data_IF_580322777399
#
_entry.id   IF_580322777399
#
_cell.length_a   1.000
_cell.length_b   1.000
_cell.length_c   1.000
_cell.angle_alpha   90.00
_cell.angle_beta   90.00
_cell.angle_gamma   90.00
#
_symmetry.space_group_name_H-M   'P 1'
#
loop_
_entity.id
_entity.type
_entity.pdbx_description
1 polymer ?
#
# COMPACT_ATOMS: atom_id res chain seq x y z
N UNK A 1 -4.29 12.32 -18.76
CA UNK A 1 -4.09 12.88 -17.22
C UNK A 1 -3.61 11.40 -16.21
N UNK A 2 -2.81 11.95 -15.48
CA UNK A 2 -2.10 11.37 -14.48
C UNK A 2 -2.53 11.51 -13.12
N UNK A 3 -2.99 10.78 -12.35
CA UNK A 3 -3.87 10.75 -11.00
C UNK A 3 -2.52 10.84 -10.29
N UNK A 4 -2.37 11.37 -8.84
CA UNK A 4 -1.49 11.40 -7.50
C UNK A 4 -1.15 10.07 -6.92
N UNK A 5 -0.07 9.30 -7.34
CA UNK A 5 0.40 8.26 -6.83
C UNK A 5 -0.09 8.04 -5.56
N UNK A 6 -0.46 8.85 -4.56
CA UNK A 6 -0.60 8.94 -3.09
C UNK A 6 -1.80 9.36 -2.65
N UNK A 7 -2.15 10.53 -2.98
CA UNK A 7 -3.88 10.60 -2.93
C UNK A 7 -5.21 9.89 -4.27
N UNK A 8 -4.84 10.03 -5.10
CA UNK A 8 -5.38 9.77 -6.63
C UNK A 8 -5.86 10.88 -7.07
N UNK A 9 -5.85 12.03 -6.56
CA UNK A 9 -6.55 13.19 -6.80
C UNK A 9 -5.39 13.57 -8.48
N UNK A 10 -6.55 14.54 -9.38
CA UNK A 10 -5.94 14.49 -10.58
C UNK A 10 -5.07 15.16 -10.78
N UNK A 11 -3.95 14.97 -11.79
CA UNK A 11 -2.45 15.49 -11.93
C UNK A 11 -2.90 17.22 -12.32
N UNK A 12 -2.32 18.47 -12.27
CA UNK A 12 -2.49 19.58 -12.18
C UNK A 12 -0.90 20.01 -12.98
N UNK A 13 -0.51 19.44 -13.87
CA UNK A 13 0.92 19.40 -14.05
C UNK A 13 1.33 18.67 -15.62
N UNK A 14 2.69 18.54 -15.21
CA UNK A 14 3.51 17.68 -16.79
C UNK A 14 2.50 16.14 -15.87
N UNK A 15 2.96 15.16 -17.42
CA UNK A 15 2.33 13.62 -16.97
C UNK A 15 3.59 13.05 -16.44
N UNK A 16 4.62 13.45 -16.77
CA UNK A 16 6.30 12.74 -15.83
C UNK A 16 6.21 13.02 -14.45
N UNK A 17 6.38 14.21 -14.23
CA UNK A 17 6.34 14.28 -12.88
C UNK A 17 5.57 15.96 -12.26
N UNK A 18 5.16 15.23 -11.26
CA UNK A 18 4.19 16.62 -10.46
C UNK A 18 4.65 16.26 -8.99
N UNK A 19 4.36 17.70 -8.32
CA UNK A 19 3.93 17.69 -6.63
C UNK A 19 2.21 18.04 -6.99
N UNK A 20 1.70 17.00 -6.51
CA UNK A 20 0.48 16.75 -5.91
C UNK A 20 0.19 18.12 -5.23
N UNK A 21 -0.55 19.37 -5.54
CA UNK A 21 -0.98 20.27 -4.82
C UNK A 21 -2.25 19.99 -3.70
N UNK A 22 -2.62 18.54 -3.34
CA UNK A 22 -3.34 18.03 -2.34
C UNK A 22 -2.17 17.42 -1.62
N UNK A 23 -1.57 16.42 -1.85
CA UNK A 23 -0.93 15.87 0.04
C UNK A 23 0.74 16.14 -0.35
N UNK A 24 1.06 16.84 -1.23
CA UNK A 24 2.45 17.22 -1.42
C UNK A 24 3.35 16.01 -2.24
N UNK A 25 3.00 15.00 -2.16
CA UNK A 25 3.10 13.79 -2.99
C UNK A 25 4.33 14.18 -4.15
N UNK A 26 5.24 13.73 -4.21
CA UNK A 26 6.06 14.15 -5.51
C UNK A 26 6.02 12.90 -6.33
N UNK A 27 5.12 12.76 -7.51
CA UNK A 27 4.21 11.82 -8.38
C UNK A 27 5.79 11.93 -9.35
N UNK A 28 6.17 10.48 -9.84
CA UNK A 28 6.88 10.63 -10.97
C UNK A 28 6.52 8.93 -11.88
N UNK A 29 6.35 9.16 -13.35
CA UNK A 29 5.79 7.87 -13.76
C UNK A 29 7.24 6.77 -13.99
N UNK A 30 6.96 6.09 -14.17
CA UNK A 30 7.56 4.71 -14.38
C UNK A 30 8.57 5.39 -15.94
N UNK A 31 8.06 5.76 -16.98
CA UNK A 31 8.39 6.69 -18.47
C UNK A 31 9.38 7.71 -17.38
N UNK A 32 9.36 8.47 -16.60
CA UNK A 32 10.17 9.45 -16.10
C UNK A 32 11.64 8.77 -15.59
N UNK A 33 11.77 7.78 -15.06
CA UNK A 33 12.70 6.63 -14.56
C UNK A 33 13.52 6.14 -16.08
N UNK A 34 12.79 5.58 -16.73
CA UNK A 34 13.58 5.08 -18.36
C UNK A 34 13.81 6.29 -19.19
N UNK A 35 13.72 7.39 -19.12
CA UNK A 35 13.84 8.12 -19.34
C UNK A 35 15.21 8.91 -18.66
N UNK A 36 15.24 8.79 -17.58
CA UNK A 36 16.17 9.63 -16.86
C UNK A 36 17.35 8.50 -17.28
N UNK A 37 16.91 6.86 -17.13
CA UNK A 37 18.34 6.10 -17.56
C UNK A 37 18.70 6.58 -19.08
N UNK A 38 18.09 6.73 -20.07
CA UNK A 38 18.76 6.66 -20.89
C UNK A 38 19.38 7.84 -21.06
N UNK A 39 19.13 8.96 -20.61
CA UNK A 39 19.82 9.91 -20.52
C UNK A 39 21.11 10.05 -19.81
N UNK A 40 21.07 9.51 -18.58
CA UNK A 40 22.30 8.91 -17.99
C UNK A 40 23.44 7.94 -18.89
N UNK A 41 22.98 7.28 -19.73
CA UNK A 41 23.38 6.49 -20.77
C UNK A 41 24.19 7.49 -21.74
N UNK A 42 23.83 8.58 -22.32
CA UNK A 42 24.26 9.23 -23.08
C UNK A 42 25.62 10.31 -22.51
N UNK A 43 25.72 10.28 -21.38
CA UNK A 43 26.95 10.74 -20.38
C UNK A 43 28.23 10.48 -20.11
N UNK A 44 28.41 9.66 -21.26
CA UNK A 44 29.97 8.44 -21.77
C UNK A 44 29.89 7.96 -20.17
N UNK A 45 29.32 7.19 -19.46
CA UNK A 45 29.64 6.69 -18.44
C UNK A 45 30.58 5.17 -18.24
N UNK A 46 31.00 4.80 -17.18
CA UNK A 46 32.04 3.48 -17.35
C UNK A 46 31.05 2.14 -17.54
N UNK A 47 31.87 1.54 -18.22
CA UNK A 47 31.39 0.35 -19.31
C UNK A 47 30.25 -0.22 -17.77
N UNK A 48 30.35 -0.90 -17.01
CA UNK A 48 29.89 -1.51 -16.15
C UNK A 48 28.48 -0.62 -15.88
N UNK A 49 28.60 0.19 -15.28
CA UNK A 49 27.17 1.43 -15.32
C UNK A 49 26.21 1.14 -16.64
N UNK A 50 27.09 1.80 -17.45
CA UNK A 50 26.09 1.58 -18.80
C UNK A 50 25.68 0.20 -19.17
N UNK A 51 26.23 -0.72 -19.16
CA UNK A 51 25.16 -2.15 -18.75
C UNK A 51 24.21 -2.36 -17.70
N UNK A 52 24.52 -1.95 -16.46
CA UNK A 52 23.68 -1.94 -15.49
C UNK A 52 22.31 -0.92 -15.75
N UNK A 53 22.60 0.12 -16.63
CA UNK A 53 21.82 0.66 -16.99
C UNK A 53 20.55 0.54 -18.04
N UNK A 54 21.62 0.20 -19.06
CA UNK A 54 20.87 -1.05 -20.26
C UNK A 54 19.74 -1.90 -20.13
N UNK A 55 20.45 -3.03 -18.87
CA UNK A 55 19.36 -4.16 -18.64
C UNK A 55 18.41 -3.24 -17.59
N UNK A 56 18.60 -2.19 -17.01
CA UNK A 56 17.09 -1.45 -16.50
C UNK A 56 16.19 -0.60 -17.34
N UNK A 57 16.88 -0.39 -18.41
CA UNK A 57 15.64 0.56 -19.51
C UNK A 57 14.92 -0.42 -20.19
N UNK A 58 16.22 -2.03 -20.38
CA UNK A 58 14.55 -3.07 -21.03
C UNK A 58 14.06 -3.89 -20.22
N UNK A 59 13.96 -3.61 -18.83
CA UNK A 59 13.04 -4.25 -17.46
C UNK A 59 13.85 -5.48 -17.20
N UNK A 60 15.24 -5.74 -17.56
CA UNK A 60 16.01 -7.16 -17.10
C UNK A 60 16.16 -6.56 -15.74
N UNK A 61 15.36 -6.48 -14.94
CA UNK A 61 15.68 -5.60 -13.03
C UNK A 61 16.58 -7.12 -12.17
N UNK A 62 16.29 -8.15 -12.95
CA UNK A 62 17.23 -9.05 -12.14
C UNK A 62 18.89 -8.89 -12.67
N UNK A 63 18.86 -8.44 -13.87
CA UNK A 63 20.54 -8.42 -14.28
C UNK A 63 20.79 -7.08 -13.61
N UNK A 64 19.61 -5.91 -14.31
CA UNK A 64 20.18 -4.62 -13.60
C UNK A 64 20.62 -4.55 -12.18
N UNK A 65 20.00 -5.42 -11.03
CA UNK A 65 20.06 -5.33 -9.84
C UNK A 65 21.86 -5.82 -9.38
N UNK A 66 21.82 -7.26 -9.74
CA UNK A 66 23.18 -7.51 -9.94
C UNK A 66 24.77 -6.61 -10.25
N UNK A 67 24.41 -6.03 -11.93
CA UNK A 67 25.07 -5.16 -12.11
C UNK A 67 25.80 -3.83 -11.19
N UNK A 68 24.49 -3.35 -10.96
CA UNK A 68 24.51 -2.13 -9.75
C UNK A 68 25.07 -2.47 -8.19
N UNK A 69 24.97 -3.50 -7.89
CA UNK A 69 25.38 -4.38 -6.47
C UNK A 69 27.11 -4.08 -6.91
N UNK A 70 27.23 -4.88 -7.92
CA UNK A 70 29.09 -4.91 -8.45
C UNK A 70 29.41 -3.50 -8.61
N UNK A 71 28.67 -2.62 -9.41
CA UNK A 71 29.16 -1.01 -9.73
C UNK A 71 29.52 -0.58 -8.05
N UNK A 72 28.99 -0.77 -7.20
CA UNK A 72 28.52 0.20 -5.92
C UNK A 72 29.94 -0.76 -4.79
N UNK A 73 30.06 -1.75 -5.20
CA UNK A 73 30.70 -2.17 -4.49
C UNK A 73 32.56 -1.56 -4.95
N UNK A 74 32.53 -1.03 -6.11
CA UNK A 74 33.76 -0.48 -7.02
C UNK A 74 33.83 0.80 -6.50
N UNK A 75 32.78 1.48 -7.13
CA UNK A 75 33.04 2.90 -7.38
C UNK A 75 32.70 3.53 -5.63
N UNK A 76 31.88 2.75 -4.85
CA UNK A 76 31.68 3.47 -3.92
C UNK A 76 30.51 4.48 -3.87
N UNK A 77 29.86 4.72 -3.16
CA UNK A 77 28.66 5.93 -2.48
C UNK A 77 28.03 7.05 -3.56
N UNK A 78 27.87 5.82 -4.48
CA UNK A 78 27.53 6.93 -5.98
C UNK A 78 26.15 6.58 -6.01
N UNK A 79 25.28 8.06 -5.40
CA UNK A 79 24.00 8.56 -5.18
C UNK A 79 23.12 7.81 -6.55
N UNK A 80 23.07 7.98 -7.62
CA UNK A 80 22.54 7.54 -8.96
C UNK A 80 22.79 6.15 -9.25
N UNK A 81 23.96 5.52 -8.71
CA UNK A 81 23.76 3.80 -9.03
C UNK A 81 22.62 3.11 -7.58
N UNK A 82 22.71 3.96 -6.68
CA UNK A 82 21.99 3.25 -5.41
C UNK A 82 20.57 3.62 -5.88
N UNK A 83 20.50 5.04 -6.64
CA UNK A 83 18.98 5.33 -7.08
C UNK A 83 18.32 3.86 -8.01
N UNK A 84 19.23 4.09 -8.86
CA UNK A 84 18.81 2.13 -10.22
C UNK A 84 18.77 1.32 -9.34
N UNK A 85 19.77 0.82 -8.48
CA UNK A 85 19.90 -0.47 -7.60
C UNK A 85 18.71 -0.37 -6.82
N UNK A 86 17.50 0.58 -6.22
CA UNK A 86 16.96 -0.22 -5.40
C UNK A 86 15.86 0.08 -6.32
N UNK A 87 15.62 1.28 -7.33
CA UNK A 87 14.69 0.67 -8.29
C UNK A 87 14.59 -0.28 -8.68
N UNK A 88 15.45 -1.04 -9.07
CA UNK A 88 15.37 -2.17 -9.43
C UNK A 88 14.83 -3.44 -8.48
N UNK A 89 15.12 -3.56 -7.34
CA UNK A 89 15.40 -4.00 -6.36
C UNK A 89 13.60 -4.10 -6.11
N UNK A 90 13.05 -3.28 -6.24
CA UNK A 90 11.39 -2.79 -6.02
C UNK A 90 10.55 -3.72 -6.87
N UNK A 91 11.57 -4.18 -7.98
CA UNK A 91 10.59 -4.65 -9.48
C UNK A 91 11.24 -6.32 -9.40
N UNK A 92 11.96 -6.96 -8.08
CA UNK A 92 11.60 -8.24 -8.17
C UNK A 92 11.37 -8.59 -6.49
N UNK A 93 10.82 -7.77 -6.09
CA UNK A 93 10.26 -8.11 -4.57
C UNK A 93 9.13 -9.42 -4.53
N UNK A 94 8.64 -10.44 -3.95
CA UNK A 94 8.32 -11.38 -3.57
C UNK A 94 8.11 -11.61 -2.31
N UNK A 95 7.00 -12.42 -1.71
CA UNK A 95 6.09 -12.33 -0.72
C UNK A 95 7.34 -13.80 0.31
N UNK A 96 8.59 -14.30 -0.36
CA UNK A 96 9.83 -14.81 0.06
C UNK A 96 10.79 -14.16 0.91
N UNK A 97 11.07 -13.00 -0.07
CA UNK A 97 12.31 -11.92 0.32
C UNK A 97 12.16 -10.36 0.55
N UNK A 98 10.51 -10.81 0.84
CA UNK A 98 9.74 -8.96 1.02
C UNK A 98 10.46 -8.47 2.44
N UNK A 99 10.81 -8.83 3.58
CA UNK A 99 11.43 -8.16 4.84
C UNK A 99 12.55 -7.80 4.66
N UNK A 100 13.33 -8.90 3.90
CA UNK A 100 15.23 -8.59 3.44
C UNK A 100 14.99 -7.64 2.60
N UNK A 101 14.08 -7.10 1.61
CA UNK A 101 14.08 -5.97 0.47
C UNK A 101 13.53 -5.15 1.13
N UNK A 102 12.49 -5.02 1.95
CA UNK A 102 12.43 -3.52 2.26
C UNK A 102 13.13 -3.24 3.19
N UNK A 103 14.15 -3.57 4.46
CA UNK A 103 15.56 -3.67 5.19
C UNK A 103 16.12 -3.08 3.90
N UNK A 104 16.57 -4.05 3.02
CA UNK A 104 17.46 -3.11 2.30
C UNK A 104 17.39 -1.75 1.11
N UNK A 105 16.13 -2.03 1.28
CA UNK A 105 15.17 -0.34 0.51
C UNK A 105 15.46 0.31 1.26
N UNK A 106 15.25 0.66 2.81
CA UNK A 106 15.44 1.61 3.32
C UNK A 106 17.03 1.86 3.74
N UNK A 107 17.97 1.16 3.31
CA UNK A 107 18.99 1.39 3.59
C UNK A 107 19.52 2.35 2.55
N UNK A 108 19.19 2.02 0.99
CA UNK A 108 19.33 2.67 0.06
C UNK A 108 19.17 3.74 0.01
N UNK A 109 17.80 3.95 0.32
CA UNK A 109 17.18 5.51 0.42
C UNK A 109 17.87 6.01 1.65
N UNK A 110 18.70 5.71 2.70
CA UNK A 110 19.50 6.41 3.40
C UNK A 110 20.86 7.11 2.54
N UNK A 111 21.26 6.23 1.93
CA UNK A 111 22.32 6.69 0.91
C UNK A 111 22.23 7.25 -0.29
N UNK A 112 20.79 8.64 -0.24
CA UNK A 112 20.76 8.86 -1.33
C UNK A 112 20.68 10.40 -0.71
N UNK A 113 21.02 11.79 -1.65
CA UNK A 113 20.59 12.54 -1.17
C UNK A 113 19.08 13.05 -0.65
N UNK A 114 19.12 13.79 -0.26
CA UNK A 114 17.51 14.29 0.40
C UNK A 114 16.60 14.78 -0.74
N UNK A 115 17.18 15.84 -1.60
CA UNK A 115 16.22 15.92 -2.58
C UNK A 115 15.75 14.49 -4.06
N UNK A 116 17.12 13.62 -3.89
CA UNK A 116 16.62 12.50 -4.85
C UNK A 116 16.04 11.43 -3.52
N UNK A 117 16.03 11.41 -2.66
CA UNK A 117 15.24 10.31 -1.86
C UNK A 117 13.97 10.19 -1.44
N UNK A 118 13.44 11.88 -1.59
CA UNK A 118 12.06 12.05 -1.25
C UNK A 118 11.31 11.83 -2.67
N UNK A 119 11.91 12.05 -3.69
CA UNK A 119 11.47 11.63 -5.10
C UNK A 119 11.33 10.06 -5.50
N UNK A 120 12.49 9.48 -5.38
CA UNK A 120 12.79 7.79 -4.91
C UNK A 120 11.91 7.05 -3.89
N UNK A 121 12.14 7.96 -3.00
CA UNK A 121 11.14 6.95 -1.73
C UNK A 121 9.81 6.94 -1.57
N UNK A 122 9.42 7.92 -2.29
CA UNK A 122 8.16 7.96 -2.78
C UNK A 122 7.38 6.65 -3.62
N UNK A 123 7.77 6.82 -4.95
CA UNK A 123 7.89 5.36 -5.56
C UNK A 123 8.33 4.18 -4.94
N UNK A 124 9.32 4.30 -4.49
CA UNK A 124 9.61 2.88 -3.36
C UNK A 124 8.37 2.28 -2.31
N UNK A 125 8.01 3.43 -1.50
CA UNK A 125 7.22 3.58 -0.63
C UNK A 125 5.70 2.79 -1.07
N UNK A 126 5.38 3.38 -2.23
CA UNK A 126 4.26 3.02 -2.75
C UNK A 126 4.32 1.89 -3.58
N UNK A 127 5.49 1.36 -4.38
CA UNK A 127 5.37 -0.06 -5.20
C UNK A 127 5.57 -1.17 -4.07
N UNK A 128 6.18 -0.87 -3.27
CA UNK A 128 6.07 -2.25 -2.07
C UNK A 128 5.51 -1.75 -0.84
N UNK A 129 4.30 -0.91 -0.77
CA UNK A 129 3.10 -0.57 0.01
C UNK A 129 1.80 -1.84 -0.71
N UNK A 130 2.02 -1.42 -1.81
CA UNK A 130 1.22 -1.74 -3.38
C UNK A 130 1.36 -3.79 -3.49
N UNK A 131 2.61 -4.50 -3.34
CA UNK A 131 3.13 -5.28 -2.97
C UNK A 131 2.23 -5.85 -2.02
N UNK A 132 2.71 -5.25 -0.68
CA UNK A 132 2.11 -5.51 0.80
C UNK A 132 0.74 -5.78 1.02
N UNK A 133 -0.15 -4.70 0.38
CA UNK A 133 -1.08 -5.15 0.50
C UNK A 133 -2.22 -5.95 -0.13
N UNK A 134 -1.48 -6.18 -1.38
CA UNK A 134 -1.74 -7.55 -1.98
C UNK A 134 -1.79 -8.54 -1.46
N UNK A 135 0.10 -8.99 -0.68
CA UNK A 135 0.06 -10.16 -0.09
C UNK A 135 -0.53 -10.20 1.21
N UNK A 136 -0.43 -9.04 2.45
CA UNK A 136 -1.00 -9.02 3.24
C UNK A 136 -3.03 -9.72 2.97
N UNK A 137 -3.52 -9.55 2.46
CA UNK A 137 -4.77 -9.66 2.00
C UNK A 137 -5.01 -11.25 1.44
N UNK A 138 -4.01 -11.91 0.58
CA UNK A 138 -3.69 -13.22 0.31
C UNK A 138 -3.42 -13.95 1.74
N UNK A 139 -2.91 -13.35 2.77
CA UNK A 139 -2.56 -14.43 3.94
C UNK A 139 -3.46 -14.24 4.62
N UNK A 140 -4.23 -12.94 5.02
CA UNK A 140 -5.79 -12.79 5.49
C UNK A 140 -6.44 -14.16 4.73
N UNK A 141 -6.97 -14.12 3.71
CA UNK A 141 -7.97 -15.08 2.86
C UNK A 141 -7.67 -16.47 3.72
N UNK A 142 -6.48 -16.78 3.59
CA UNK A 142 -5.89 -18.35 3.48
C UNK A 142 -6.34 -18.37 5.40
N UNK A 143 -5.61 -17.08 5.98
CA UNK A 143 -6.23 -17.65 7.68
C UNK A 143 -7.65 -17.77 7.65
N UNK A 144 -8.60 -16.95 6.85
CA UNK A 144 -10.09 -17.11 6.73
C UNK A 144 -10.50 -18.40 7.07
N UNK A 145 -9.96 -18.77 5.57
CA UNK A 145 -10.49 -20.49 5.08
C UNK A 145 -9.99 -21.29 6.40
N UNK A 146 -8.36 -20.99 7.15
CA UNK A 146 -8.35 -22.68 8.18
C UNK A 146 -9.15 -22.06 9.18
N UNK A 147 -9.53 -20.88 9.66
CA UNK A 147 -9.74 -20.78 10.86
C UNK A 147 -11.40 -21.44 10.06
N UNK A 148 -12.27 -21.43 9.18
CA UNK A 148 -13.78 -21.75 8.89
C UNK A 148 -13.41 -23.36 9.02
N UNK A 149 -12.13 -23.84 8.58
CA UNK A 149 -12.33 -25.30 8.59
C UNK A 149 -11.64 -26.03 10.20
N UNK A 150 -11.83 -25.24 10.92
CA UNK A 150 -10.88 -25.58 12.70
C UNK A 150 -9.71 -25.94 12.69
N UNK A 151 -8.63 -25.29 11.29
CA UNK A 151 -7.22 -25.18 11.61
C UNK A 151 -6.87 -24.24 12.18
N UNK A 152 -5.83 -23.88 12.89
CA UNK A 152 -5.46 -22.81 13.45
C UNK A 152 -4.40 -22.04 12.47
N UNK A 153 -4.97 -20.61 12.32
CA UNK A 153 -4.55 -19.97 11.14
C UNK A 153 -3.19 -19.02 11.97
N UNK A 154 -3.09 -19.45 12.81
CA UNK A 154 -1.69 -18.32 13.54
C UNK A 154 -0.58 -17.98 12.67
N UNK A 155 -0.32 -18.95 11.68
CA UNK A 155 1.22 -18.76 11.00
C UNK A 155 0.58 -17.96 9.69
N UNK A 156 -0.44 -18.01 9.12
CA UNK A 156 -0.83 -17.23 7.99
C UNK A 156 -1.19 -15.43 8.71
N UNK A 157 -1.48 -15.74 10.09
CA UNK A 157 -1.84 -14.09 10.78
C UNK A 157 -0.18 -13.62 10.83
N UNK A 158 0.73 -14.26 11.78
CA UNK A 158 1.87 -14.17 12.05
C UNK A 158 2.70 -13.51 10.45
N UNK A 159 2.43 -14.23 9.76
CA UNK A 159 3.63 -13.86 8.26
C UNK A 159 2.66 -12.84 7.72
N UNK A 160 1.55 -12.27 7.82
CA UNK A 160 0.31 -11.19 7.28
C UNK A 160 1.51 -9.91 8.37
N UNK A 161 0.91 -9.81 9.52
CA UNK A 161 1.68 -9.09 10.52
C UNK A 161 3.26 -8.47 10.03
N UNK A 162 4.39 -10.05 9.97
CA UNK A 162 5.23 -9.20 9.73
C UNK A 162 5.83 -8.95 8.23
N UNK A 163 4.85 -9.03 7.18
CA UNK A 163 5.00 -8.20 6.04
C UNK A 163 4.55 -6.70 6.21
N UNK A 164 3.57 -6.79 6.97
CA UNK A 164 2.95 -5.06 7.26
C UNK A 164 3.98 -4.26 7.85
N UNK A 165 4.89 -4.88 9.16
CA UNK A 165 5.79 -4.10 9.76
C UNK A 165 7.26 -3.47 8.99
N UNK A 166 7.41 -4.58 8.14
CA UNK A 166 7.99 -4.64 7.62
C UNK A 166 8.21 -3.66 6.55
N UNK A 167 6.80 -3.12 5.76
CA UNK A 167 6.35 -2.24 4.64
C UNK A 167 6.35 -0.83 5.65
N UNK A 168 5.95 -1.35 6.66
CA UNK A 168 5.92 0.22 7.56
C UNK A 168 6.71 1.05 7.96
N UNK A 169 8.02 0.14 7.66
CA UNK A 169 9.84 0.42 8.18
C UNK A 169 9.97 1.74 7.15
N UNK A 170 9.03 1.59 5.25
CA UNK A 170 9.66 2.44 4.52
C UNK A 170 8.76 4.44 4.79
N UNK A 171 9.49 5.08 4.61
CA UNK A 171 9.47 6.27 4.92
C UNK A 171 8.37 6.54 4.57
N UNK A 172 7.17 7.46 5.70
CA UNK A 172 5.98 7.84 4.72
C UNK A 172 6.11 9.31 4.07
N UNK A 173 5.75 9.22 2.82
CA UNK A 173 5.62 9.69 1.66
C UNK A 173 3.90 9.76 1.60
N UNK A 174 3.17 9.59 2.37
CA UNK A 174 1.84 9.77 2.03
C UNK A 174 0.44 9.07 1.21
N UNK A 175 0.68 7.78 0.78
CA UNK A 175 0.65 7.04 0.12
C UNK A 175 -0.31 6.30 0.41
N UNK A 176 -1.78 6.59 -0.94
CA UNK A 176 -2.70 5.56 -0.54
C UNK A 176 -3.13 3.62 -0.18
N UNK A 177 -1.78 3.10 -0.69
CA UNK A 177 -0.89 2.14 -0.41
C UNK A 177 -0.52 1.67 0.84
N UNK A 178 -0.63 2.96 1.98
CA UNK A 178 -0.07 2.68 3.23
C UNK A 178 -1.50 2.79 3.88
N UNK A 179 -2.59 3.76 3.54
CA UNK A 179 -3.87 3.45 4.44
C UNK A 179 -4.27 2.05 4.24
N UNK A 180 -4.40 1.81 2.90
CA UNK A 180 -5.02 0.75 2.71
C UNK A 180 -3.99 -0.96 3.20
N UNK A 181 -2.93 -0.88 3.67
CA UNK A 181 -1.95 -1.79 4.38
C UNK A 181 -2.01 -1.83 5.50
N UNK A 182 -2.80 -0.40 6.31
CA UNK A 182 -2.83 -0.71 7.84
C UNK A 182 -4.58 -0.29 7.97
N UNK A 183 -5.61 -0.40 7.30
CA UNK A 183 -6.97 -0.77 6.96
C UNK A 183 -6.69 -2.35 6.80
N UNK A 184 -5.81 -3.30 6.56
CA UNK A 184 -5.85 -4.36 6.26
C UNK A 184 -5.57 -5.02 7.58
N UNK A 185 -4.35 -4.47 8.05
CA UNK A 185 -3.75 -4.45 9.48
C UNK A 185 -4.71 -4.16 10.64
N UNK A 186 -5.25 -3.35 10.68
CA UNK A 186 -6.53 -3.03 11.77
C UNK A 186 -7.74 -4.38 11.44
N UNK A 187 -7.82 -4.90 10.01
CA UNK A 187 -8.69 -5.82 9.99
C UNK A 187 -8.42 -6.90 10.80
N UNK A 188 -7.07 -7.41 10.87
CA UNK A 188 -6.59 -8.30 11.20
C UNK A 188 -6.04 -8.84 12.39
N UNK A 189 -6.00 -7.43 13.15
CA UNK A 189 -5.86 -7.15 14.77
C UNK A 189 -7.51 -7.45 15.34
N UNK A 190 -8.51 -6.98 14.65
CA UNK A 190 -10.03 -6.65 15.19
C UNK A 190 -10.48 -8.58 15.20
N UNK A 191 -9.85 -8.76 13.65
CA UNK A 191 -10.42 -10.57 13.60
C UNK A 191 -9.23 -11.09 14.69
N UNK A 192 -7.80 -10.76 15.36
CA UNK A 192 -7.66 -11.54 16.11
C UNK A 192 -8.38 -11.99 17.52
N UNK A 193 -8.95 -10.80 17.92
CA UNK A 193 -10.08 -10.86 19.09
C UNK A 193 -11.60 -12.47 19.05
N UNK A 194 -11.75 -12.34 17.37
CA UNK A 194 -12.56 -13.17 17.50
C UNK A 194 -12.10 -14.74 17.07
N UNK A 195 -10.64 -14.81 16.99
CA UNK A 195 -9.82 -15.75 17.07
C UNK A 195 -9.52 -16.05 17.84
N UNK A 196 -9.51 -15.68 19.27
CA UNK A 196 -8.69 -15.91 20.80
C UNK A 196 -7.33 -16.12 20.13
N UNK A 197 -7.07 -15.05 19.08
CA UNK A 197 -5.15 -14.67 19.14
C UNK A 197 -5.18 -13.82 19.82
N UNK A 198 -3.86 -13.54 20.65
CA UNK A 198 -2.92 -12.93 21.12
C UNK A 198 -1.66 -12.97 21.18
N UNK A 199 -1.27 -11.46 21.48
CA UNK A 199 0.02 -11.88 21.65
C UNK A 199 1.64 -10.39 21.35
N UNK A 200 2.38 -10.25 21.87
CA UNK A 200 3.16 -8.71 21.96
C UNK A 200 3.47 -8.53 20.48
N UNK A 201 3.23 -9.13 19.56
CA UNK A 201 3.40 -8.64 17.77
C UNK A 201 2.09 -7.36 17.81
N UNK A 202 1.56 -8.40 17.90
CA UNK A 202 0.09 -7.68 17.15
C UNK A 202 -0.06 -6.15 18.57
N UNK A 203 0.24 -6.22 19.65
CA UNK A 203 0.09 -4.97 20.28
C UNK A 203 0.70 -3.93 19.83
N UNK A 204 2.38 -4.13 19.24
CA UNK A 204 3.32 -3.40 19.27
C UNK A 204 2.91 -3.19 17.49
N UNK A 205 2.39 -3.65 17.02
CA UNK A 205 1.65 -2.98 15.76
C UNK A 205 0.68 -2.31 15.73
N UNK A 206 -0.46 -3.07 16.70
CA UNK A 206 -1.73 -1.82 16.93
C UNK A 206 -1.10 -0.77 17.35
N UNK A 207 -0.05 -0.41 18.53
CA UNK A 207 0.33 0.87 18.58
C UNK A 207 0.66 1.50 17.57
N UNK A 208 2.02 1.14 16.66
CA UNK A 208 2.27 1.56 15.30
C UNK A 208 1.41 1.57 14.64
N UNK A 209 0.16 1.49 14.44
CA UNK A 209 -0.53 1.74 13.26
C UNK A 209 -1.42 3.16 13.56
N UNK A 210 -1.50 2.93 15.27
CA UNK A 210 -2.30 4.00 15.52
C UNK A 210 -1.21 5.51 15.22
N UNK A 211 0.02 5.65 16.09
CA UNK A 211 1.08 6.50 15.74
C UNK A 211 0.96 7.10 13.83
N UNK A 212 0.97 6.19 13.27
CA UNK A 212 0.90 5.95 11.78
C UNK A 212 -0.31 6.60 11.45
N UNK A 213 -1.56 6.34 11.73
CA UNK A 213 -2.89 7.09 11.43
C UNK A 213 -2.68 8.51 11.79
N UNK A 214 -2.61 8.82 13.04
CA UNK A 214 -2.21 10.11 13.95
C UNK A 214 -0.93 10.72 12.76
N UNK A 215 -0.41 10.59 12.44
CA UNK A 215 0.62 11.50 11.68
C UNK A 215 -0.15 11.54 10.24
N UNK A 216 -0.72 10.62 9.45
CA UNK A 216 -1.35 10.62 8.31
C UNK A 216 -2.71 11.67 8.64
N UNK A 217 -3.34 11.68 9.63
CA UNK A 217 -4.83 12.89 10.17
C UNK A 217 -4.35 14.15 9.97
N UNK A 218 -2.97 14.02 10.95
CA UNK A 218 -2.03 15.28 10.90
C UNK A 218 -2.10 16.03 9.63
N UNK A 219 -1.65 15.55 8.99
CA UNK A 219 -0.89 15.98 7.32
C UNK A 219 -2.20 16.36 6.36
N UNK A 220 -3.60 15.84 6.80
CA UNK A 220 -4.42 16.51 6.24
C UNK A 220 -5.07 16.08 4.77
N UNK A 221 -4.78 14.20 5.34
CA UNK A 221 -5.08 13.67 4.13
C UNK A 221 -6.63 14.02 3.64
N UNK A 222 -7.02 14.19 2.29
CA UNK A 222 -8.45 13.83 1.55
C UNK A 222 -9.04 12.82 2.39
N UNK A 223 -10.37 13.48 3.01
CA UNK A 223 -11.76 12.57 3.71
C UNK A 223 -12.38 11.47 2.45
N UNK A 224 -11.94 11.89 1.12
CA UNK A 224 -12.90 10.92 0.12
C UNK A 224 -12.36 10.02 -0.57
N UNK A 225 -10.44 9.81 -0.30
CA UNK A 225 -10.14 9.13 -0.30
C UNK A 225 -9.29 8.04 -0.20
N UNK A 226 -9.61 8.78 1.79
CA UNK A 226 -9.56 7.56 3.08
C UNK A 226 -11.15 7.23 2.96
N UNK A 227 -12.81 7.36 2.61
CA UNK A 227 -13.59 6.99 2.69
C UNK A 227 -13.89 5.82 2.10
N UNK A 228 -13.22 6.03 0.47
CA UNK A 228 -13.06 5.10 -0.59
C UNK A 228 -12.23 3.90 -0.21
N UNK A 229 -11.11 3.30 0.29
CA UNK A 229 -10.43 2.92 0.81
C UNK A 229 -10.79 2.05 2.41
N UNK A 230 -11.80 2.91 3.64
CA UNK A 230 -12.04 2.43 4.23
C UNK A 230 -13.37 1.62 4.18
N UNK A 231 -14.52 2.27 2.78
CA UNK A 231 -15.76 1.41 2.45
C UNK A 231 -15.00 0.06 2.09
N UNK A 232 -14.41 -0.13 1.26
CA UNK A 232 -13.73 -1.29 0.78
C UNK A 232 -13.00 -2.06 1.53
N UNK A 233 -12.76 -1.94 2.83
CA UNK A 233 -12.13 -2.79 4.17
C UNK A 233 -13.50 -3.04 5.10
N UNK A 234 -14.43 -2.14 4.70
CA UNK A 234 -14.99 -1.73 6.59
C UNK A 234 -16.27 -2.23 6.31
N UNK A 235 -16.53 -2.92 5.03
CA UNK A 235 -17.61 -4.33 4.26
C UNK A 235 -17.62 -5.60 5.48
N UNK A 236 -16.08 -5.74 5.49
CA UNK A 236 -15.87 -6.90 6.45
C UNK A 236 -15.84 -6.42 7.90
N UNK A 237 -15.97 -5.68 8.45
CA UNK A 237 -15.59 -4.89 10.07
C UNK A 237 -16.07 -3.76 10.41
N UNK A 238 -17.47 -3.79 10.73
CA UNK A 238 -18.19 -3.01 11.09
C UNK A 238 -17.19 -2.29 12.56
N UNK A 239 -16.87 -3.20 13.65
CA UNK A 239 -15.62 -2.62 14.07
C UNK A 239 -15.01 -1.31 13.70
N UNK A 240 -14.30 -1.44 12.73
CA UNK A 240 -12.73 -0.97 11.98
C UNK A 240 -13.90 0.30 11.80
N UNK A 241 -14.75 0.84 11.54
CA UNK A 241 -15.26 1.53 11.18
C UNK A 241 -15.28 2.94 12.82
N UNK A 242 -15.66 2.32 13.47
CA UNK A 242 -15.51 3.23 14.69
C UNK A 242 -14.31 3.32 15.27
N UNK A 243 -13.01 3.08 15.20
CA UNK A 243 -11.56 2.91 15.15
C UNK A 243 -10.95 4.13 14.02
N UNK A 244 -11.68 3.93 12.93
CA UNK A 244 -10.97 5.05 12.11
C UNK A 244 -11.90 6.04 12.07
N UNK A 245 -12.83 6.59 12.56
CA UNK A 245 -13.59 7.64 12.66
C UNK A 245 -12.96 8.90 14.30
N UNK A 246 -11.91 7.69 14.82
CA UNK A 246 -11.58 8.57 16.34
C UNK A 246 -10.41 9.55 15.47
N UNK A 247 -9.80 8.78 14.21
CA UNK A 247 -8.70 9.53 13.59
C UNK A 247 -9.14 10.04 12.17
N UNK A 248 -10.32 9.98 11.61
CA UNK A 248 -10.70 10.61 10.43
C UNK A 248 -12.14 10.99 11.12
N UNK A 249 -12.47 12.28 12.03
CA UNK A 249 -13.79 12.60 12.18
C UNK A 249 -14.90 12.62 11.16
N UNK A 250 -13.98 13.52 9.68
CA UNK A 250 -15.37 13.50 8.87
C UNK A 250 -15.73 12.02 8.43
N UNK A 251 -15.33 10.78 8.45
CA UNK A 251 -15.90 9.76 8.29
C UNK A 251 -17.14 9.39 9.16
N UNK A 252 -17.71 10.21 9.96
CA UNK A 252 -18.64 10.03 10.87
C UNK A 252 -19.97 10.37 10.13
N UNK A 253 -20.09 10.74 9.03
CA UNK A 253 -20.78 10.74 7.73
C UNK A 253 -20.99 9.26 7.02
N UNK A 254 -19.94 8.64 7.21
CA UNK A 254 -20.11 7.19 6.54
C UNK A 254 -20.67 6.42 7.25
N UNK A 255 -20.48 6.69 8.88
CA UNK A 255 -20.95 5.75 9.98
C UNK A 255 -22.38 6.11 10.49
N UNK A 256 -22.89 7.69 9.99
CA UNK A 256 -24.43 7.81 9.87
C UNK A 256 -25.31 6.33 9.33
N UNK A 257 -24.91 6.65 7.85
CA UNK A 257 -25.79 5.49 7.25
C UNK A 257 -25.58 3.81 7.01
N UNK A 258 -24.78 3.48 8.18
CA UNK A 258 -24.34 2.15 8.95
C UNK A 258 -25.07 1.50 10.31
N UNK A 259 -26.13 1.97 10.34
CA UNK A 259 -27.05 0.82 11.50
C UNK A 259 -27.71 -0.29 10.48
N UNK A 260 -28.03 -0.78 10.79
CA UNK A 260 -28.51 -2.43 10.36
C UNK A 260 -29.32 -2.12 9.74
N UNK A 261 -29.38 -2.14 8.41
CA UNK A 261 -30.53 -1.38 7.41
C UNK A 261 -31.99 -0.92 7.74
N UNK A 262 -31.88 0.45 7.73
CA UNK A 262 -33.06 1.19 8.32
C UNK A 262 -33.28 1.19 6.30
N UNK A 263 -33.78 0.40 6.09
CA UNK A 263 -34.79 0.39 4.82
C UNK A 263 -35.12 1.37 4.82
N UNK A 264 -34.86 2.33 3.58
CA UNK A 264 -35.66 3.14 3.47
C UNK A 264 -37.38 2.80 3.26
N UNK A 265 -38.58 2.94 3.34
CA UNK A 265 -39.71 2.51 3.10
C UNK A 265 -39.87 1.36 2.17
N UNK A 266 -38.95 1.95 1.32
CA UNK A 266 -39.58 1.35 -0.60
C UNK A 266 -39.10 0.14 -0.51
N UNK A 267 -37.87 -0.53 0.03
CA UNK A 267 -37.21 -1.58 0.06
C UNK A 267 -37.74 -2.83 0.35
N UNK A 268 -38.35 -2.83 1.85
CA UNK A 268 -39.68 -3.74 2.23
C UNK A 268 -40.82 -4.03 1.38
N UNK A 269 -41.84 -2.31 0.47
CA UNK A 269 -42.36 -2.81 0.59
C UNK A 269 -42.38 -3.54 -1.15
N UNK A 270 -40.97 -3.20 -2.31
CA UNK A 270 -40.76 -3.96 -3.07
C UNK A 270 -40.87 -5.63 -2.80
N UNK A 271 -39.65 -5.95 -1.98
CA UNK A 271 -39.64 -7.55 -1.55
C UNK A 271 -41.53 -8.06 -1.21
N UNK A 272 -42.25 -6.98 -0.90
CA UNK A 272 -42.92 -7.77 -0.10
C UNK A 272 -44.29 -7.75 -0.99
N UNK A 273 -44.28 -6.82 -1.73
CA UNK A 273 -45.53 -6.41 -3.32
C UNK A 273 -44.54 -7.97 -4.22
N UNK A 274 -43.40 -8.01 -4.55
CA UNK A 274 -42.89 -9.40 -5.30
C UNK A 274 -43.43 -10.81 -4.43
N UNK A 275 -42.99 -11.08 -3.08
CA UNK A 275 -43.41 -11.77 -2.78
C UNK A 275 -45.06 -11.84 -2.49
N UNK A 276 -45.58 -11.50 -2.56
CA UNK A 276 -46.88 -11.80 -2.32
C UNK A 276 -47.63 -11.52 -3.99
N UNK A 277 -47.40 -10.85 -4.80
CA UNK A 277 -47.45 -11.41 -6.34
C UNK A 277 -46.78 -12.58 -6.79
N UNK A 278 -45.53 -13.18 -5.93
CA UNK A 278 -45.27 -14.33 -6.70
C UNK A 278 -46.33 -15.52 -5.72
N UNK A 279 -46.95 -15.59 -4.78
CA UNK A 279 -48.07 -16.03 -3.92
C UNK A 279 -48.98 -16.10 -4.97
N UNK A 280 -49.40 -15.07 -5.53
CA UNK A 280 -50.97 -14.96 -6.16
C UNK A 280 -50.22 -15.95 -7.37
N UNK A 281 -49.46 -15.43 -8.01
CA UNK A 281 -49.22 -16.13 -9.21
C UNK A 281 -49.18 -17.89 -9.40
N UNK A 282 -48.45 -18.43 -7.91
CA UNK A 282 -48.71 -19.85 -7.80
C UNK A 282 -49.95 -19.90 -7.16
N UNK A 283 -50.37 -19.52 -6.61
CA UNK A 283 -52.26 -20.20 -5.95
C UNK A 283 -53.16 -19.83 -7.71
N UNK A 284 -52.90 -19.58 -8.58
CA UNK A 284 -53.91 -19.24 -9.69
C UNK A 284 -53.47 -19.98 -11.02
#
# INVERSE_FOLDING_TARGET
MAACVSCGAPSVGDEHSFVCGFCGCQNTSDEYFRASAAEALRRDLSGSRSLALSAFESGDYESASQLFKNEIAVVGNDAESWKYYALSRVAIINASNFESECRFLRECLLRLPEDVRTIIGSQISRATLDIAAVKVDDYYRRALVRFENEVDPSREVQKGLEILVAALDLPNYASIARVHCLCIGMSILLSLQDWGISGPYAEALGDRIRDELGEISEQGFNADTVGAVVDACSSRHPRLIASLIEYFPELRSLSMDGGPAESSGWGWLVVLTLAVLLTIYLLS
#
